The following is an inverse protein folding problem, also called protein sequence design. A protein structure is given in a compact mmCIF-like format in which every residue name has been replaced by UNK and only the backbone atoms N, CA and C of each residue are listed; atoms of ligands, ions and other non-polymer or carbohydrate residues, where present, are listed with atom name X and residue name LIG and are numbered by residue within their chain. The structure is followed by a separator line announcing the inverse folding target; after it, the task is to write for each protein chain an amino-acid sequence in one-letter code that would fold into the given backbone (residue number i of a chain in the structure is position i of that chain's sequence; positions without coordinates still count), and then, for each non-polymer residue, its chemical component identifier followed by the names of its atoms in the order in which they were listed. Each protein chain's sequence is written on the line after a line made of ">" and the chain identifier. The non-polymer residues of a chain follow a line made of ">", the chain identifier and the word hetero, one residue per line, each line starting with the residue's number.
data_IF_390487057835
#
_entry.id   IF_390487057835
#
_cell.length_a   1.000
_cell.length_b   1.000
_cell.length_c   1.000
_cell.angle_alpha   90.00
_cell.angle_beta   90.00
_cell.angle_gamma   90.00
#
_symmetry.space_group_name_H-M   'P 1'
#
loop_
_entity.id
_entity.type
_entity.pdbx_description
1 polymer ?
#
# COMPACT_ATOMS: atom_id res chain seq x y z
N UNK A 1 -19.34 -7.24 -58.01
CA UNK A 1 -20.99 -8.01 -57.28
C UNK A 1 -20.48 -7.26 -55.82
N UNK A 2 -20.59 -6.45 -55.05
CA UNK A 2 -22.05 -5.46 -55.16
C UNK A 2 -22.92 -5.59 -54.17
N UNK A 3 -22.29 -5.05 -52.86
CA UNK A 3 -23.61 -4.08 -51.93
C UNK A 3 -23.36 -3.22 -51.29
N UNK A 4 -23.59 -1.69 -51.62
CA UNK A 4 -24.72 -1.45 -51.12
C UNK A 4 -24.39 -0.55 -49.83
N UNK A 5 -24.82 1.02 -49.96
CA UNK A 5 -24.41 2.03 -48.91
C UNK A 5 -25.69 2.87 -49.04
N UNK A 6 -25.98 3.76 -47.55
CA UNK A 6 -26.70 4.59 -46.88
C UNK A 6 -28.20 3.91 -46.59
N UNK A 7 -28.61 5.30 -45.36
CA UNK A 7 -28.46 6.15 -45.11
C UNK A 7 -28.77 6.68 -43.71
N UNK A 8 -28.03 7.95 -43.39
CA UNK A 8 -28.42 9.11 -42.54
C UNK A 8 -29.79 8.98 -41.79
N UNK A 9 -30.34 9.09 -40.78
CA UNK A 9 -31.19 9.84 -40.43
C UNK A 9 -31.51 11.25 -39.24
N UNK A 10 -31.68 12.05 -39.96
CA UNK A 10 -31.48 13.49 -39.21
C UNK A 10 -33.11 14.30 -38.60
N UNK A 11 -32.90 15.24 -37.80
CA UNK A 11 -33.19 16.29 -37.11
C UNK A 11 -34.79 16.08 -36.82
N UNK A 12 -34.93 16.70 -35.17
CA UNK A 12 -36.43 16.52 -34.44
C UNK A 12 -36.05 17.98 -33.57
N UNK A 13 -36.16 19.40 -33.89
CA UNK A 13 -36.02 20.35 -33.45
C UNK A 13 -37.54 20.66 -33.47
N UNK A 14 -38.42 20.92 -32.21
CA UNK A 14 -39.17 21.36 -31.85
C UNK A 14 -39.53 22.82 -31.09
N UNK A 15 -39.90 23.59 -31.59
CA UNK A 15 -39.69 24.95 -30.69
C UNK A 15 -41.14 24.99 -29.04
N UNK A 16 -40.48 26.02 -28.42
CA UNK A 16 -41.20 27.61 -27.74
C UNK A 16 -42.75 26.84 -27.23
N UNK A 17 -42.92 27.57 -25.90
CA UNK A 17 -44.06 28.24 -25.53
C UNK A 17 -43.50 28.79 -24.36
N UNK A 18 -43.37 30.47 -23.49
CA UNK A 18 -43.34 30.88 -23.13
C UNK A 18 -44.69 30.97 -22.23
N UNK A 19 -44.32 31.79 -20.95
CA UNK A 19 -45.29 32.19 -19.88
C UNK A 19 -44.84 33.01 -18.78
N UNK A 20 -44.64 34.26 -18.76
CA UNK A 20 -44.35 35.04 -17.70
C UNK A 20 -45.68 35.06 -16.85
N UNK A 21 -45.19 35.21 -15.70
CA UNK A 21 -46.19 35.59 -14.40
C UNK A 21 -44.93 36.18 -13.21
N UNK A 22 -45.08 37.48 -12.82
CA UNK A 22 -45.08 38.56 -12.11
C UNK A 22 -43.96 38.24 -10.71
N UNK A 23 -43.12 39.41 -10.45
CA UNK A 23 -41.96 39.06 -9.55
C UNK A 23 -42.78 39.13 -7.99
N UNK A 24 -42.47 38.16 -7.18
CA UNK A 24 -42.71 38.27 -5.67
C UNK A 24 -41.35 38.88 -5.34
N UNK A 25 -40.93 39.71 -4.57
CA UNK A 25 -40.18 39.90 -3.47
C UNK A 25 -39.35 39.48 -3.10
N UNK A 26 -38.36 38.65 -3.42
CA UNK A 26 -37.40 37.65 -2.14
C UNK A 26 -36.00 38.73 -1.94
N UNK A 27 -36.27 37.79 -0.42
CA UNK A 27 -35.33 38.46 0.73
C UNK A 27 -33.76 38.72 -0.18
N UNK A 28 -33.14 40.19 0.04
CA UNK A 28 -31.98 40.10 -0.41
C UNK A 28 -30.76 38.73 -0.59
N UNK A 29 -29.86 38.57 -0.97
CA UNK A 29 -28.99 37.41 -1.35
C UNK A 29 -28.21 37.42 0.26
N UNK A 30 -28.42 36.86 0.93
CA UNK A 30 -27.44 36.93 2.40
C UNK A 30 -26.01 36.21 1.72
N UNK A 31 -25.29 36.65 1.36
CA UNK A 31 -23.63 36.34 0.82
C UNK A 31 -23.50 34.72 1.30
N UNK A 32 -23.32 33.68 0.63
CA UNK A 32 -22.74 32.63 0.93
C UNK A 32 -21.35 32.57 1.92
N UNK A 33 -22.01 32.02 2.96
CA UNK A 33 -20.04 32.04 3.57
C UNK A 33 -19.78 30.60 2.92
N UNK A 34 -18.42 31.39 2.74
CA UNK A 34 -17.55 30.39 2.06
C UNK A 34 -17.12 29.04 2.85
N UNK A 35 -17.66 27.78 1.99
CA UNK A 35 -16.79 26.76 2.78
C UNK A 35 -17.83 26.23 4.00
N UNK A 36 -19.12 25.62 4.52
CA UNK A 36 -19.44 24.75 5.48
C UNK A 36 -19.24 23.71 5.65
N UNK A 37 -17.79 23.57 5.50
CA UNK A 37 -17.20 21.82 5.55
C UNK A 37 -16.06 21.63 5.57
N UNK A 38 -14.76 22.27 5.94
CA UNK A 38 -13.53 22.68 6.18
C UNK A 38 -13.37 22.52 7.85
N UNK A 39 -12.93 21.63 8.19
CA UNK A 39 -12.71 21.42 9.74
C UNK A 39 -12.01 22.82 10.21
N UNK A 40 -12.40 23.45 11.19
CA UNK A 40 -12.11 24.60 11.45
C UNK A 40 -10.65 24.28 11.76
N UNK A 41 -9.52 25.32 11.15
CA UNK A 41 -8.02 24.80 11.48
C UNK A 41 -7.65 24.60 12.59
N UNK A 42 -6.94 23.70 12.86
CA UNK A 42 -6.46 23.49 14.47
C UNK A 42 -6.14 24.88 15.43
N UNK A 43 -6.97 25.31 15.74
CA UNK A 43 -7.30 26.42 17.08
C UNK A 43 -5.54 26.21 17.90
N UNK A 44 -4.49 27.38 17.56
CA UNK A 44 -3.51 27.32 17.53
C UNK A 44 -3.58 27.40 19.42
N UNK A 45 -4.52 28.48 19.76
CA UNK A 45 -4.70 28.86 21.50
C UNK A 45 -5.28 27.89 21.83
N UNK A 46 -6.10 26.58 21.95
CA UNK A 46 -5.90 25.01 22.42
C UNK A 46 -5.22 24.32 22.84
N UNK A 47 -4.82 24.06 21.19
CA UNK A 47 -3.76 23.30 21.42
C UNK A 47 -1.87 23.57 21.55
N UNK A 48 -1.79 24.39 21.98
CA UNK A 48 -0.86 24.88 22.58
C UNK A 48 0.39 24.28 21.78
N UNK A 49 1.63 24.66 22.68
CA UNK A 49 3.29 24.14 22.67
C UNK A 49 3.27 22.52 23.02
N UNK A 50 2.10 22.12 23.53
CA UNK A 50 2.00 20.95 24.43
C UNK A 50 1.28 19.64 23.37
N UNK A 51 0.68 19.84 22.33
CA UNK A 51 0.18 18.94 21.26
C UNK A 51 0.92 18.65 20.19
N UNK A 52 2.67 19.32 20.34
CA UNK A 52 3.62 18.54 19.70
C UNK A 52 3.79 16.93 19.97
N UNK A 53 2.83 16.14 19.03
CA UNK A 53 2.96 14.66 18.65
C UNK A 53 4.87 14.69 19.05
N UNK A 54 4.97 13.79 20.13
CA UNK A 54 5.99 13.78 20.54
C UNK A 54 6.41 12.66 19.86
N UNK A 55 7.06 12.79 18.39
CA UNK A 55 7.95 12.34 17.81
C UNK A 55 9.11 13.04 18.36
N UNK A 56 9.59 11.72 19.20
CA UNK A 56 10.85 12.01 20.29
C UNK A 56 11.80 12.00 18.70
N UNK A 57 12.87 13.57 19.24
CA UNK A 57 13.30 13.27 17.98
C UNK A 57 14.29 12.22 17.82
N UNK A 58 14.87 11.48 19.06
CA UNK A 58 15.37 10.28 18.91
C UNK A 58 14.36 9.07 18.49
N UNK A 59 13.65 9.06 17.14
CA UNK A 59 13.06 8.06 16.68
C UNK A 59 14.06 6.98 16.54
N UNK A 60 14.78 6.50 16.90
CA UNK A 60 15.60 5.38 17.07
C UNK A 60 15.87 5.10 15.84
N UNK A 61 16.49 4.25 15.06
CA UNK A 61 16.74 4.00 13.59
C UNK A 61 16.09 2.73 13.93
N UNK A 62 15.09 2.36 13.00
CA UNK A 62 14.46 1.49 13.11
C UNK A 62 15.61 -0.08 13.16
N UNK A 63 15.21 -0.97 14.13
CA UNK A 63 16.46 -1.20 14.61
C UNK A 63 16.88 -2.62 14.10
N UNK A 64 16.18 -3.21 13.09
CA UNK A 64 16.17 -3.76 12.16
C UNK A 64 15.15 -3.52 10.54
N UNK A 65 15.44 -4.35 9.68
CA UNK A 65 15.21 -3.92 8.03
C UNK A 65 14.81 -5.56 7.80
N UNK A 66 13.13 -5.41 6.84
CA UNK A 66 13.35 -6.55 6.47
C UNK A 66 12.53 -6.81 5.05
N UNK A 67 13.65 -7.54 4.48
CA UNK A 67 13.00 -8.14 3.25
C UNK A 67 12.06 -9.05 3.35
N UNK A 68 11.39 -8.34 2.23
CA UNK A 68 9.83 -9.24 1.83
C UNK A 68 9.61 -9.74 0.90
N UNK A 69 9.78 -11.19 0.43
CA UNK A 69 9.18 -11.75 -0.55
C UNK A 69 7.38 -11.63 -0.73
N UNK A 70 7.20 -11.00 -1.96
CA UNK A 70 5.98 -11.42 -2.76
C UNK A 70 5.14 -11.90 -3.00
N UNK A 71 3.70 -12.92 -2.87
CA UNK A 71 3.10 -13.57 -3.81
C UNK A 71 3.12 -13.40 -5.24
N UNK A 72 3.28 -11.84 -5.20
CA UNK A 72 3.48 -11.77 -6.78
C UNK A 72 4.18 -12.06 -7.75
N UNK A 73 5.22 -11.96 -7.06
CA UNK A 73 6.50 -12.75 -8.16
C UNK A 73 5.63 -14.16 -8.38
N UNK A 74 4.99 -14.82 -8.10
CA UNK A 74 4.83 -16.12 -8.72
C UNK A 74 3.11 -15.94 -9.51
N UNK A 75 2.98 -14.85 -9.52
CA UNK A 75 2.00 -14.26 -11.20
C UNK A 75 2.99 -14.62 -12.19
N UNK A 76 4.23 -14.54 -12.37
CA UNK A 76 4.81 -14.54 -13.79
C UNK A 76 5.01 -16.09 -13.84
N UNK A 77 4.51 -16.82 -14.58
CA UNK A 77 4.83 -18.20 -15.00
C UNK A 77 6.23 -18.96 -14.78
N UNK A 78 7.24 -18.28 -15.29
CA UNK A 78 8.61 -18.48 -14.90
C UNK A 78 9.02 -18.49 -14.28
N UNK A 79 8.83 -17.95 -12.64
CA UNK A 79 8.83 -17.97 -10.91
C UNK A 79 7.88 -19.35 -10.35
N UNK A 80 8.27 -20.97 -10.30
CA UNK A 80 7.98 -21.59 -9.46
C UNK A 80 8.81 -21.81 -8.02
N UNK A 81 8.24 -22.08 -7.12
CA UNK A 81 8.90 -22.69 -6.22
C UNK A 81 10.68 -22.62 -6.17
N UNK A 82 10.60 -23.68 -6.87
CA UNK A 82 12.41 -24.50 -7.26
C UNK A 82 13.40 -23.45 -7.55
N UNK A 83 12.41 -22.41 -8.41
CA UNK A 83 13.86 -21.89 -9.01
C UNK A 83 13.87 -19.87 -8.07
N UNK A 84 12.58 -20.04 -7.40
CA UNK A 84 12.08 -18.83 -6.48
C UNK A 84 13.55 -19.15 -5.30
N UNK A 85 13.32 -20.71 -4.79
CA UNK A 85 14.72 -21.37 -3.76
C UNK A 85 15.62 -21.05 -4.27
N UNK A 86 15.89 -21.20 -5.06
CA UNK A 86 17.20 -21.26 -5.84
C UNK A 86 17.95 -19.99 -6.10
N UNK A 87 16.70 -18.93 -5.92
CA UNK A 87 17.66 -17.85 -6.36
C UNK A 87 17.34 -17.01 -4.63
N UNK A 88 17.05 -17.54 -3.95
CA UNK A 88 16.87 -17.59 -2.32
C UNK A 88 18.36 -17.81 -1.82
N UNK A 89 18.93 -19.31 -2.19
CA UNK A 89 20.19 -19.73 -1.98
C UNK A 89 21.16 -18.45 -2.18
N UNK A 90 21.38 -18.58 -3.63
CA UNK A 90 22.27 -17.87 -4.03
C UNK A 90 22.39 -16.51 -3.67
N UNK A 91 21.57 -15.87 -3.63
CA UNK A 91 21.68 -14.39 -3.35
C UNK A 91 22.01 -14.46 -1.64
N UNK A 92 21.26 -15.12 -0.92
CA UNK A 92 20.90 -14.95 0.72
C UNK A 92 22.02 -15.91 1.57
N UNK A 93 22.14 -17.08 0.68
CA UNK A 93 23.07 -18.19 1.24
C UNK A 93 22.32 -19.22 2.26
N UNK A 94 20.56 -19.29 1.88
CA UNK A 94 19.53 -20.01 2.61
C UNK A 94 20.36 -21.42 2.22
N UNK A 95 19.69 -22.45 3.42
CA UNK A 95 19.95 -24.05 2.78
C UNK A 95 18.80 -24.23 2.04
N UNK A 96 18.83 -25.12 1.23
CA UNK A 96 17.87 -25.39 0.39
C UNK A 96 15.99 -25.40 1.39
N UNK A 97 16.18 -26.67 2.33
CA UNK A 97 14.59 -26.49 3.38
C UNK A 97 14.28 -25.27 2.88
N UNK A 98 15.54 -24.37 4.18
CA UNK A 98 14.74 -22.69 4.59
C UNK A 98 13.93 -22.27 3.50
N UNK A 99 14.80 -22.13 2.39
CA UNK A 99 14.62 -21.45 0.98
C UNK A 99 13.44 -22.07 0.49
N UNK A 100 13.16 -23.11 0.05
CA UNK A 100 11.78 -23.86 -0.40
C UNK A 100 10.69 -23.47 0.76
N UNK A 101 10.67 -23.65 2.03
CA UNK A 101 9.97 -23.35 3.12
C UNK A 101 9.13 -21.71 2.88
N UNK A 102 10.07 -21.17 2.64
CA UNK A 102 9.92 -19.67 2.43
C UNK A 102 9.05 -19.14 1.31
N UNK A 103 9.66 -19.84 0.36
CA UNK A 103 8.99 -19.64 -0.83
C UNK A 103 8.10 -19.97 -0.97
N UNK A 104 7.26 -21.66 -0.50
CA UNK A 104 5.85 -22.18 -0.28
C UNK A 104 5.21 -21.16 0.44
N UNK A 105 5.64 -20.37 1.96
CA UNK A 105 5.07 -19.45 2.79
C UNK A 105 4.66 -18.28 2.05
N UNK A 106 5.76 -17.83 1.09
CA UNK A 106 5.00 -16.62 0.58
C UNK A 106 3.92 -16.45 -0.49
N UNK A 107 3.87 -17.95 -1.27
CA UNK A 107 2.86 -18.14 -2.10
C UNK A 107 1.47 -18.20 -0.88
N UNK A 108 1.52 -18.99 -0.32
CA UNK A 108 0.37 -19.28 0.58
C UNK A 108 -0.31 -18.58 1.38
N UNK A 109 0.54 -17.31 2.07
CA UNK A 109 0.68 -16.43 2.99
C UNK A 109 0.53 -14.93 2.47
N UNK A 110 0.29 -14.76 1.11
CA UNK A 110 0.73 -13.33 0.25
C UNK A 110 2.07 -12.28 0.75
N UNK A 111 2.72 -13.39 1.92
CA UNK A 111 4.63 -12.70 1.98
C UNK A 111 5.13 -13.74 2.74
N UNK A 112 6.42 -13.55 3.09
CA UNK A 112 7.55 -14.39 4.10
C UNK A 112 8.61 -13.59 3.86
N UNK A 113 9.19 -13.15 5.58
CA UNK A 113 10.42 -12.31 5.46
C UNK A 113 11.98 -13.36 4.80
N UNK A 114 11.98 -13.00 4.28
CA UNK A 114 13.54 -13.79 3.69
C UNK A 114 14.77 -13.38 4.56
N UNK A 115 15.03 -12.24 4.50
CA UNK A 115 16.50 -11.64 5.03
C UNK A 115 16.12 -10.50 6.18
N UNK A 116 16.30 -10.60 7.53
CA UNK A 116 16.29 -9.57 8.23
C UNK A 116 18.13 -8.99 8.60
N UNK A 117 17.92 -7.93 7.91
CA UNK A 117 19.28 -6.99 8.25
C UNK A 117 19.46 -5.74 9.66
N UNK A 118 20.29 -5.38 9.89
CA UNK A 118 20.72 -4.16 10.55
C UNK A 118 20.74 -2.91 10.04
N UNK A 119 21.84 -3.05 8.96
CA UNK A 119 21.34 -2.03 8.47
C UNK A 119 20.62 -1.86 6.84
N UNK A 120 20.40 -0.69 6.63
CA UNK A 120 19.62 -0.47 5.77
C UNK A 120 20.33 -0.76 4.16
N UNK A 121 21.91 0.12 3.67
CA UNK A 121 22.22 -0.78 3.12
C UNK A 121 22.18 -2.21 2.52
N UNK A 122 22.85 -2.90 3.25
CA UNK A 122 22.37 -4.13 3.13
C UNK A 122 20.97 -4.75 2.77
N UNK A 123 20.49 -4.40 3.26
CA UNK A 123 18.61 -5.00 3.18
C UNK A 123 18.38 -4.19 1.96
N UNK A 124 19.01 -2.96 1.29
CA UNK A 124 18.50 -2.91 -0.03
C UNK A 124 19.27 -3.30 -1.03
N UNK A 125 20.84 -3.80 -0.77
CA UNK A 125 21.82 -4.14 -1.63
C UNK A 125 21.52 -5.85 -1.74
N UNK A 126 20.96 -6.52 -0.92
CA UNK A 126 19.78 -7.82 -1.06
C UNK A 126 18.50 -7.88 -1.79
N UNK A 127 17.96 -6.99 -1.66
CA UNK A 127 16.57 -6.68 -2.17
C UNK A 127 16.61 -6.35 -3.57
N UNK A 128 17.59 -5.75 -4.06
CA UNK A 128 18.08 -5.41 -5.51
C UNK A 128 18.10 -6.52 -6.04
N UNK A 129 19.58 -7.56 -5.57
CA UNK A 129 20.10 -8.37 -5.83
C UNK A 129 18.98 -9.63 -6.30
N UNK A 130 17.95 -9.87 -5.38
CA UNK A 130 16.51 -10.57 -5.79
C UNK A 130 15.58 -9.88 -6.85
N UNK A 131 15.74 -8.64 -7.09
CA UNK A 131 14.58 -7.98 -8.14
C UNK A 131 15.64 -8.21 -9.43
N UNK A 132 17.11 -8.40 -9.38
CA UNK A 132 17.36 -8.94 -10.80
C UNK A 132 17.50 -9.88 -11.36
N UNK A 133 17.16 -10.71 -10.44
CA UNK A 133 16.61 -12.22 -10.40
C UNK A 133 14.68 -12.36 -11.48
N UNK A 134 14.47 -11.42 -11.50
CA UNK A 134 13.21 -11.04 -11.68
C UNK A 134 11.89 -11.21 -9.76
N UNK A 135 12.27 -11.50 -9.06
CA UNK A 135 11.78 -11.78 -7.80
C UNK A 135 11.04 -10.27 -7.49
N UNK A 136 9.99 -10.30 -6.61
CA UNK A 136 8.86 -9.30 -6.40
C UNK A 136 9.23 -9.06 -4.70
N UNK A 137 10.14 -8.21 -4.40
CA UNK A 137 10.48 -8.08 -2.85
C UNK A 137 10.42 -6.29 -2.37
N UNK A 138 9.73 -6.61 -1.10
CA UNK A 138 9.66 -5.01 -0.55
C UNK A 138 10.72 -4.84 0.54
N UNK A 139 11.59 -3.81 0.96
CA UNK A 139 12.15 -3.76 1.99
C UNK A 139 11.30 -3.05 3.16
N UNK A 140 11.27 -3.48 4.10
CA UNK A 140 10.34 -2.64 5.45
C UNK A 140 10.91 -2.31 6.84
N UNK A 141 10.82 -1.62 7.37
CA UNK A 141 11.41 -1.51 9.07
C UNK A 141 10.89 -2.66 9.61
N UNK A 142 11.39 -3.23 10.45
CA UNK A 142 11.31 -4.18 11.25
C UNK A 142 11.05 -3.70 12.57
N UNK A 143 9.96 -4.31 13.74
CA UNK A 143 10.48 -3.89 15.01
C UNK A 143 10.78 -5.53 15.32
N UNK A 144 12.24 -5.17 16.24
CA UNK A 144 12.55 -5.96 16.88
C UNK A 144 11.72 -6.58 18.14
N UNK A 145 10.99 -7.65 18.01
CA UNK A 145 10.66 -8.63 18.79
C UNK A 145 11.57 -9.35 19.72
N UNK A 146 12.15 -8.93 20.59
CA UNK A 146 12.96 -9.57 20.78
C UNK A 146 12.73 -11.04 21.33
N UNK A 147 13.27 -12.27 20.75
CA UNK A 147 12.58 -13.71 20.97
C UNK A 147 12.82 -14.31 22.27
N UNK A 148 12.31 -13.63 22.99
CA UNK A 148 12.49 -14.13 24.32
C UNK A 148 11.03 -14.38 25.16
N UNK A 149 9.92 -13.83 24.51
CA UNK A 149 8.95 -13.10 25.38
C UNK A 149 7.70 -13.97 24.30
N UNK A 150 8.07 -15.30 24.02
CA UNK A 150 6.89 -15.96 23.80
C UNK A 150 6.80 -17.64 24.09
N UNK A 151 7.67 -17.61 25.18
CA UNK A 151 7.35 -19.29 25.78
C UNK A 151 6.58 -19.31 27.54
N UNK A 152 6.68 -18.09 27.51
CA UNK A 152 6.71 -17.80 29.29
C UNK A 152 4.62 -18.48 29.60
N UNK A 153 4.15 -18.53 28.83
CA UNK A 153 2.94 -18.91 28.97
C UNK A 153 2.04 -19.98 28.75
N UNK A 154 3.27 -21.54 28.98
CA UNK A 154 2.72 -22.75 28.89
C UNK A 154 2.85 -23.23 30.20
N UNK A 155 2.57 -22.32 31.53
CA UNK A 155 2.16 -23.09 32.66
C UNK A 155 1.28 -23.54 33.08
N UNK A 156 1.35 -24.58 33.38
CA UNK A 156 0.43 -25.68 34.61
C UNK A 156 -0.79 -25.57 34.29
N UNK A 157 -1.67 -26.24 33.95
CA UNK A 157 -3.12 -27.06 34.46
C UNK A 157 -2.65 -28.48 35.45
N UNK A 158 -2.69 -28.44 36.49
CA UNK A 158 -2.79 -30.11 36.98
C UNK A 158 -4.54 -30.68 36.58
#
# INVERSE_FOLDING_TARGET
>A
VGRAISPKGLRGASRIAARQAAPALAPSPVRPVANPGLPTGIDQTRFGEKVRWMVDEDAIRPPEWRVLLLDKTFHEPSNNIPRVAASLMTVLGLALGAATAKATHARDHFFATVASETKWDEAIRRAQALQSRGLTVRVVPGTSRTPGEADSRSGSAD
#
